data_IF_517727116334
#
_entry.id   IF_517727116334
#
_cell.length_a   1.000
_cell.length_b   1.000
_cell.length_c   1.000
_cell.angle_alpha   90.00
_cell.angle_beta   90.00
_cell.angle_gamma   90.00
#
_symmetry.space_group_name_H-M   'P 1'
#
loop_
_entity.id
_entity.type
_entity.pdbx_description
1 polymer ?
#
# COMPACT_ATOMS: atom_id res chain seq x y z
N UNK A 1 -23.86 84.24 -14.29
CA UNK A 1 -23.53 83.33 -15.27
C UNK A 1 -22.27 82.92 -15.52
N UNK A 2 -21.59 82.33 -15.59
CA UNK A 2 -21.90 80.68 -16.02
C UNK A 2 -20.82 80.26 -14.63
N UNK A 3 -20.95 79.05 -13.88
CA UNK A 3 -19.96 78.21 -13.53
C UNK A 3 -19.26 77.22 -14.13
N UNK A 4 -18.03 77.29 -13.41
CA UNK A 4 -16.98 75.83 -13.66
C UNK A 4 -16.56 75.03 -15.21
N UNK A 5 -15.88 74.35 -15.45
CA UNK A 5 -15.17 73.25 -15.43
C UNK A 5 -13.97 73.12 -15.00
N UNK A 6 -13.34 72.90 -14.43
CA UNK A 6 -12.03 72.23 -14.22
C UNK A 6 -11.67 70.62 -15.00
N UNK A 7 -10.61 70.68 -15.50
CA UNK A 7 -10.86 69.05 -16.08
C UNK A 7 -9.62 68.61 -15.24
N UNK A 8 -9.59 67.20 -13.91
CA UNK A 8 -8.64 66.59 -13.06
C UNK A 8 -8.83 65.55 -13.89
N UNK A 9 -7.81 65.47 -15.03
CA UNK A 9 -7.30 64.00 -15.77
C UNK A 9 -6.00 63.88 -15.99
N UNK A 10 -5.00 64.14 -14.95
CA UNK A 10 -3.75 63.89 -14.61
C UNK A 10 -3.23 63.34 -13.67
N UNK A 11 -3.82 61.89 -13.27
CA UNK A 11 -2.99 60.44 -12.74
C UNK A 11 -3.02 59.72 -12.58
N UNK A 12 -3.94 59.14 -13.41
CA UNK A 12 -5.23 57.99 -13.10
C UNK A 12 -3.96 56.44 -14.28
N UNK A 13 -3.09 57.08 -14.95
CA UNK A 13 -2.47 55.57 -15.32
C UNK A 13 -1.12 54.77 -14.95
N UNK A 14 -0.80 55.31 -13.83
CA UNK A 14 0.60 54.99 -12.57
C UNK A 14 -0.14 54.02 -11.71
N UNK A 15 -1.50 54.24 -11.72
CA UNK A 15 -2.03 53.37 -10.36
C UNK A 15 -2.97 51.93 -10.75
N UNK A 16 -3.45 52.00 -12.62
CA UNK A 16 -3.57 50.67 -12.89
C UNK A 16 -2.93 49.84 -13.15
N UNK A 17 -1.29 49.77 -13.58
CA UNK A 17 -0.15 48.90 -13.44
C UNK A 17 0.21 48.62 -12.39
N UNK A 18 0.11 49.40 -10.91
CA UNK A 18 0.79 49.23 -9.95
C UNK A 18 -0.59 48.03 -9.56
N UNK A 19 -1.84 48.42 -9.70
CA UNK A 19 -2.79 47.35 -9.58
C UNK A 19 -2.85 46.17 -9.83
N UNK A 20 -2.63 46.49 -11.48
CA UNK A 20 -2.27 44.73 -12.17
C UNK A 20 -1.26 43.88 -11.52
N UNK A 21 -0.14 44.81 -11.50
CA UNK A 21 1.46 44.18 -10.63
C UNK A 21 0.80 43.44 -9.34
N UNK A 22 0.11 44.19 -8.37
CA UNK A 22 -0.49 43.36 -6.99
C UNK A 22 -1.12 42.20 -7.30
N UNK A 23 -2.22 42.38 -8.21
CA UNK A 23 -3.36 41.43 -8.20
C UNK A 23 -2.03 39.64 -9.19
N UNK A 24 -1.26 40.75 -9.97
CA UNK A 24 -0.62 38.93 -10.38
C UNK A 24 0.44 38.86 -9.32
N UNK A 25 0.77 39.68 -8.30
CA UNK A 25 1.99 39.41 -7.24
C UNK A 25 0.75 38.22 -6.71
N UNK A 26 -0.45 38.50 -6.39
CA UNK A 26 -0.91 38.39 -5.22
C UNK A 26 -1.55 36.66 -6.01
N UNK A 27 -1.59 36.93 -7.42
CA UNK A 27 -2.15 35.50 -7.72
C UNK A 27 -0.34 33.83 -7.82
N UNK A 28 0.52 35.25 -8.23
CA UNK A 28 1.84 34.16 -7.77
C UNK A 28 2.15 33.55 -6.50
N UNK A 29 1.60 34.22 -5.19
CA UNK A 29 1.79 33.92 -4.14
C UNK A 29 0.34 33.02 -3.94
N UNK A 30 -0.80 33.05 -4.11
CA UNK A 30 -2.07 32.14 -4.21
C UNK A 30 -1.44 30.57 -4.92
N UNK A 31 -0.80 30.55 -6.03
CA UNK A 31 -0.38 29.29 -7.03
C UNK A 31 0.53 28.71 -6.09
N UNK A 32 1.54 28.90 -5.51
CA UNK A 32 2.70 28.62 -4.53
C UNK A 32 1.57 27.28 -3.24
N UNK A 33 0.51 28.01 -2.48
CA UNK A 33 0.17 27.22 -1.79
C UNK A 33 -0.50 26.26 -2.42
N UNK A 34 -0.63 25.53 -3.53
CA UNK A 34 -1.16 24.29 -4.44
C UNK A 34 -0.83 23.34 -4.44
N UNK A 35 0.82 23.74 -4.79
CA UNK A 35 1.79 22.48 -5.43
C UNK A 35 2.17 21.91 -4.17
N UNK A 36 2.12 21.72 -2.74
CA UNK A 36 2.54 20.42 -2.62
C UNK A 36 1.25 18.83 -2.44
N UNK A 37 -0.19 19.58 -2.79
CA UNK A 37 -1.19 18.66 -2.50
C UNK A 37 -1.06 17.58 -3.76
N UNK A 38 -0.34 18.00 -5.07
CA UNK A 38 0.02 17.36 -6.30
C UNK A 38 0.58 16.08 -5.88
N UNK A 39 1.72 16.58 -5.16
CA UNK A 39 2.92 15.49 -4.94
C UNK A 39 1.88 13.97 -4.01
N UNK A 40 1.26 14.69 -2.77
CA UNK A 40 0.75 13.77 -2.28
C UNK A 40 -0.59 13.17 -3.17
N UNK A 41 -0.94 13.36 -3.80
CA UNK A 41 -2.25 13.08 -4.75
C UNK A 41 -0.99 12.13 -5.79
N UNK A 42 -0.51 11.91 -6.31
CA UNK A 42 0.66 11.05 -7.43
C UNK A 42 1.56 10.04 -6.33
N UNK A 43 1.34 10.21 -5.17
CA UNK A 43 2.04 9.37 -4.20
C UNK A 43 0.84 8.60 -3.73
N UNK A 44 -0.10 8.97 -3.35
CA UNK A 44 -1.44 8.37 -2.93
C UNK A 44 -1.67 7.45 -4.45
N UNK A 45 -1.96 7.89 -5.22
CA UNK A 45 -2.35 6.97 -6.60
C UNK A 45 -1.63 5.79 -6.49
N UNK A 46 0.00 6.38 -6.76
CA UNK A 46 0.95 5.25 -6.92
C UNK A 46 0.53 4.07 -5.67
N UNK A 47 0.34 4.06 -4.54
CA UNK A 47 0.26 3.22 -3.11
C UNK A 47 -0.76 2.57 -3.57
N UNK A 48 -2.43 3.12 -3.65
CA UNK A 48 -3.04 2.46 -4.51
C UNK A 48 -2.92 1.47 -5.58
N UNK A 49 -2.16 1.82 -6.63
CA UNK A 49 -2.02 0.70 -7.53
C UNK A 49 -1.09 -0.03 -6.74
N UNK A 50 -0.47 -0.13 -6.05
CA UNK A 50 0.83 -0.96 -5.50
C UNK A 50 0.16 -2.06 -4.67
N UNK A 51 -1.18 -1.44 -4.03
CA UNK A 51 -2.10 -2.46 -2.97
C UNK A 51 -2.56 -3.57 -4.33
N UNK A 52 -3.71 -3.01 -4.95
CA UNK A 52 -3.81 -3.66 -6.08
C UNK A 52 -3.55 -4.38 -6.85
N UNK A 53 -1.90 -4.14 -7.66
CA UNK A 53 -0.93 -5.12 -8.40
C UNK A 53 -0.49 -6.07 -6.84
N UNK A 54 -0.19 -6.17 -6.07
CA UNK A 54 0.17 -6.86 -4.96
C UNK A 54 -1.25 -7.97 -4.53
N UNK A 55 -2.37 -6.83 -4.51
CA UNK A 55 -3.70 -8.19 -4.28
C UNK A 55 -4.04 -9.17 -5.57
N UNK A 56 -3.15 -8.63 -6.96
CA UNK A 56 -3.44 -9.21 -8.02
C UNK A 56 -1.88 -10.31 -7.48
N UNK A 57 -0.88 -10.44 -7.14
CA UNK A 57 0.26 -11.46 -7.59
C UNK A 57 -0.02 -12.13 -5.71
N UNK A 58 -1.16 -11.69 -4.72
CA UNK A 58 -1.55 -12.72 -3.68
C UNK A 58 -2.41 -13.59 -4.57
N UNK A 59 -3.29 -13.04 -5.09
CA UNK A 59 -4.59 -14.11 -5.92
C UNK A 59 -3.67 -14.79 -6.98
N UNK A 60 -2.68 -14.52 -7.96
CA UNK A 60 -2.04 -15.50 -8.20
C UNK A 60 -1.35 -16.28 -7.39
N UNK A 61 -0.44 -16.11 -6.35
CA UNK A 61 -0.02 -17.26 -5.68
C UNK A 61 -1.27 -18.16 -5.18
N UNK A 62 -2.46 -17.80 -5.00
CA UNK A 62 -3.87 -18.23 -4.33
C UNK A 62 -3.83 -19.51 -5.06
N UNK A 63 -3.99 -19.31 -6.60
CA UNK A 63 -4.41 -20.05 -7.70
C UNK A 63 -3.41 -20.93 -7.56
N UNK A 64 -2.02 -20.42 -7.87
CA UNK A 64 -1.14 -21.28 -8.08
C UNK A 64 -0.78 -22.31 -7.17
N UNK A 65 -1.18 -22.48 -6.06
CA UNK A 65 -0.80 -23.32 -4.78
C UNK A 65 -2.07 -24.29 -4.63
N UNK A 66 -3.59 -23.52 -4.87
CA UNK A 66 -4.74 -24.11 -5.42
C UNK A 66 -4.35 -25.46 -6.49
N UNK A 67 -4.02 -25.13 -7.21
CA UNK A 67 -3.72 -26.34 -8.64
C UNK A 67 -2.74 -27.04 -8.04
N UNK A 68 -1.72 -26.64 -7.39
CA UNK A 68 -0.75 -28.02 -7.10
C UNK A 68 -1.28 -28.51 -5.41
N UNK A 69 -2.72 -28.35 -5.08
CA UNK A 69 -2.89 -28.93 -4.27
C UNK A 69 -2.19 -28.31 -2.39
N UNK A 70 -1.74 -27.55 -2.47
CA UNK A 70 -0.52 -27.46 -1.73
C UNK A 70 1.29 -27.84 -1.77
N UNK A 71 1.83 -28.19 -2.52
CA UNK A 71 2.51 -29.22 -2.35
C UNK A 71 3.87 -28.07 -3.05
N UNK A 72 3.14 -27.25 -4.05
CA UNK A 72 4.48 -26.32 -4.52
C UNK A 72 3.84 -24.98 -4.42
N UNK A 73 5.29 -24.26 -4.22
CA UNK A 73 5.16 -22.57 -3.97
C UNK A 73 5.87 -22.42 -5.23
N UNK A 74 5.05 -20.77 -5.95
CA UNK A 74 5.94 -20.23 -7.26
C UNK A 74 7.71 -19.99 -6.06
N UNK A 75 8.80 -19.89 -7.26
CA UNK A 75 10.01 -20.18 -6.87
C UNK A 75 10.48 -18.17 -7.52
N UNK A 76 9.51 -18.00 -8.35
CA UNK A 76 9.84 -16.15 -9.56
C UNK A 76 8.34 -16.07 -9.53
N UNK A 77 8.57 -14.57 -9.66
CA UNK A 77 7.22 -14.18 -10.30
C UNK A 77 6.65 -14.72 -12.02
N UNK A 78 7.78 -14.87 -12.34
CA UNK A 78 7.46 -15.41 -13.45
C UNK A 78 6.92 -16.82 -13.86
N UNK A 79 7.34 -17.85 -12.64
CA UNK A 79 6.17 -18.99 -12.52
C UNK A 79 4.93 -18.53 -12.56
N UNK A 80 4.22 -17.42 -12.24
CA UNK A 80 3.47 -16.88 -11.92
C UNK A 80 2.59 -15.91 -13.06
N UNK A 81 3.20 -15.60 -13.93
CA UNK A 81 3.77 -15.10 -15.46
C UNK A 81 3.50 -15.80 -16.82
N UNK A 82 4.14 -17.27 -16.55
CA UNK A 82 4.12 -18.32 -17.37
C UNK A 82 2.52 -18.94 -17.14
N UNK A 83 2.09 -18.81 -15.84
CA UNK A 83 0.37 -19.31 -15.24
C UNK A 83 0.54 -20.87 -15.60
N UNK A 84 -0.84 -21.12 -15.54
CA UNK A 84 -0.54 -22.79 -15.22
C UNK A 84 -1.33 -23.54 -16.37
N UNK A 85 -0.84 -24.88 -16.14
CA UNK A 85 -1.29 -25.69 -17.36
C UNK A 85 -2.71 -25.93 -17.37
N UNK A 86 -3.00 -25.94 -18.59
CA UNK A 86 -4.90 -25.93 -18.40
C UNK A 86 -4.90 -26.91 -20.15
N UNK A 87 -5.14 -28.26 -19.61
CA UNK A 87 -4.96 -29.26 -20.62
C UNK A 87 -3.82 -28.97 -21.98
N UNK A 88 -4.40 -28.07 -22.75
CA UNK A 88 -3.98 -27.78 -24.42
C UNK A 88 -3.20 -26.53 -24.14
N UNK A 89 -3.56 -25.45 -22.97
CA UNK A 89 -2.85 -24.03 -22.71
C UNK A 89 -2.64 -23.44 -21.86
N UNK A 90 -1.76 -22.83 -21.73
CA UNK A 90 -1.82 -22.16 -20.25
C UNK A 90 -2.50 -21.14 -19.75
N UNK A 91 -3.20 -21.20 -18.91
CA UNK A 91 -4.17 -20.01 -18.12
C UNK A 91 -3.18 -19.17 -17.34
N UNK A 92 -3.06 -17.65 -17.85
CA UNK A 92 -2.74 -16.66 -17.53
C UNK A 92 -3.36 -16.59 -16.08
N UNK A 93 -2.14 -16.48 -15.02
CA UNK A 93 -2.85 -16.29 -13.53
C UNK A 93 -2.55 -14.72 -12.99
N UNK A 94 -1.16 -14.31 -13.56
CA UNK A 94 -0.92 -12.80 -13.26
C UNK A 94 -0.37 -11.86 -14.08
N UNK A 95 -1.66 -10.96 -14.35
CA UNK A 95 -1.22 -10.10 -15.20
C UNK A 95 0.51 -9.40 -15.24
N UNK A 96 0.91 -9.42 -16.12
CA UNK A 96 2.75 -8.51 -16.70
C UNK A 96 2.67 -7.13 -15.88
N UNK A 97 1.47 -6.94 -15.67
CA UNK A 97 1.79 -5.14 -15.68
C UNK A 97 1.73 -5.11 -13.43
N UNK A 98 1.16 -6.41 -12.87
CA UNK A 98 1.11 -6.47 -11.79
C UNK A 98 2.18 -7.09 -11.29
N UNK A 99 3.38 -7.60 -12.05
CA UNK A 99 4.42 -8.03 -11.85
C UNK A 99 5.41 -7.12 -11.62
N UNK A 100 4.98 -5.54 -11.60
CA UNK A 100 5.56 -4.90 -11.51
C UNK A 100 5.62 -3.97 -10.41
N UNK A 101 6.11 -3.50 -9.06
CA UNK A 101 5.72 -2.89 -8.41
C UNK A 101 6.34 -1.19 -8.37
N UNK A 102 5.01 -0.07 -8.44
CA UNK A 102 5.27 1.18 -8.92
C UNK A 102 5.68 1.62 -7.63
N UNK A 103 6.12 1.56 -6.49
CA UNK A 103 6.96 2.30 -5.72
C UNK A 103 8.34 2.19 -5.48
N UNK A 104 9.02 0.62 -6.11
CA UNK A 104 9.89 0.77 -6.28
C UNK A 104 10.51 0.84 -7.28
N UNK A 105 12.50 1.67 -7.62
CA UNK A 105 12.78 2.51 -8.37
C UNK A 105 13.61 1.24 -9.58
N UNK A 106 13.67 0.32 -9.19
CA UNK A 106 14.07 -1.07 -9.87
C UNK A 106 12.58 -1.84 -10.34
N UNK A 107 11.21 -1.17 -9.71
CA UNK A 107 9.94 -2.14 -10.05
C UNK A 107 10.04 -3.49 -9.18
N UNK A 108 11.08 -4.11 -8.79
CA UNK A 108 10.83 -5.33 -8.55
C UNK A 108 10.26 -5.46 -7.18
N UNK A 109 9.62 -6.52 -6.97
CA UNK A 109 8.77 -7.09 -5.68
C UNK A 109 10.01 -8.00 -4.65
N UNK A 110 9.71 -7.09 -3.77
CA UNK A 110 10.35 -8.21 -2.38
C UNK A 110 9.82 -9.60 -2.76
N UNK A 111 10.30 -11.04 -2.41
CA UNK A 111 9.80 -12.01 -2.60
C UNK A 111 9.98 -12.74 -0.92
N UNK A 112 8.53 -12.66 -0.30
CA UNK A 112 7.87 -13.13 0.87
C UNK A 112 8.49 -14.62 0.75
N UNK A 113 9.38 -15.64 1.64
CA UNK A 113 9.34 -16.56 1.69
C UNK A 113 8.34 -16.95 3.02
N UNK A 114 7.98 -18.28 2.95
CA UNK A 114 6.92 -19.13 3.80
C UNK A 114 8.00 -19.46 5.12
N UNK A 115 8.46 -18.53 5.66
CA UNK A 115 9.19 -18.19 7.42
C UNK A 115 8.65 -17.47 8.24
N UNK A 116 7.81 -18.40 9.51
CA UNK A 116 7.59 -17.84 10.51
C UNK A 116 7.89 -16.51 11.31
N UNK A 117 9.27 -16.22 11.26
CA UNK A 117 9.59 -15.19 11.80
C UNK A 117 8.39 -13.56 11.10
N UNK A 118 8.80 -13.69 9.64
CA UNK A 118 8.57 -12.35 8.76
C UNK A 118 6.89 -13.04 9.18
N UNK A 119 6.07 -13.88 8.63
CA UNK A 119 4.73 -13.93 8.61
C UNK A 119 4.06 -13.66 9.87
N UNK A 120 5.03 -13.66 11.10
CA UNK A 120 4.13 -13.65 12.31
C UNK A 120 4.28 -12.76 12.75
N UNK A 121 5.55 -11.77 12.76
CA UNK A 121 4.97 -10.29 13.29
C UNK A 121 4.30 -9.65 11.97
N UNK A 122 3.58 -9.96 10.52
CA UNK A 122 2.69 -9.74 9.77
C UNK A 122 1.42 -9.87 10.67
N UNK A 123 1.13 -11.65 10.99
CA UNK A 123 -0.09 -12.05 11.28
C UNK A 123 -0.29 -11.50 12.72
N UNK A 124 0.35 -10.82 13.84
CA UNK A 124 0.37 -9.80 14.56
C UNK A 124 -0.35 -9.04 14.51
N UNK A 125 -0.20 -8.38 13.47
CA UNK A 125 -0.29 -6.84 12.90
C UNK A 125 -1.80 -7.16 12.34
N UNK A 126 -1.95 -8.15 11.64
CA UNK A 126 -3.57 -8.03 11.05
C UNK A 126 -4.46 -8.65 12.13
N UNK A 127 -4.00 -9.82 12.99
CA UNK A 127 -5.17 -9.73 14.11
C UNK A 127 -4.97 -8.46 14.78
N UNK A 128 -4.17 -7.74 15.63
CA UNK A 128 -4.54 -6.61 16.09
C UNK A 128 -5.78 -5.63 15.28
N UNK A 129 -5.63 -5.37 13.77
CA UNK A 129 -6.14 -4.73 13.28
C UNK A 129 -7.56 -5.00 13.27
N UNK A 130 -7.47 -6.06 13.25
CA UNK A 130 -8.96 -7.36 13.33
C UNK A 130 -9.53 -7.53 14.78
N UNK A 131 -8.97 -6.15 15.87
CA UNK A 131 -9.32 -6.52 16.46
C UNK A 131 -9.60 -7.85 17.88
N UNK A 132 -8.01 -8.43 17.51
CA UNK A 132 -7.79 -9.37 18.11
C UNK A 132 -8.15 -10.95 17.26
N UNK A 133 -8.53 -10.42 16.24
CA UNK A 133 -8.45 -12.09 15.55
C UNK A 133 -8.25 -12.30 14.04
N UNK A 134 -7.11 -12.96 13.70
CA UNK A 134 -6.69 -13.45 12.67
C UNK A 134 -7.51 -14.39 11.63
N UNK A 135 -8.41 -13.40 10.53
CA UNK A 135 -8.49 -14.12 9.53
C UNK A 135 -8.47 -15.69 9.43
N UNK A 136 -9.62 -16.06 8.86
CA UNK A 136 -9.02 -17.90 8.21
C UNK A 136 -8.55 -17.85 7.11
N UNK A 137 -7.59 -18.77 6.52
CA UNK A 137 -7.20 -18.84 5.01
C UNK A 137 -8.08 -19.22 4.09
N UNK A 138 -7.71 -18.85 3.21
CA UNK A 138 -8.88 -19.04 1.89
C UNK A 138 -9.61 -20.16 1.28
N UNK A 139 -8.44 -21.18 1.96
CA UNK A 139 -8.56 -22.92 1.50
C UNK A 139 -7.68 -23.72 2.36
N UNK A 140 -7.97 -24.90 2.64
CA UNK A 140 -7.27 -25.90 3.38
C UNK A 140 -6.17 -25.80 3.26
N UNK A 141 -5.65 -25.84 1.52
CA UNK A 141 -4.28 -26.42 1.14
C UNK A 141 -3.20 -24.95 2.13
N UNK A 142 -3.61 -24.30 2.41
CA UNK A 142 -2.85 -23.18 3.09
C UNK A 142 -2.71 -23.57 4.40
N UNK A 143 -3.46 -24.03 5.25
CA UNK A 143 -3.33 -24.42 6.35
C UNK A 143 -2.16 -24.78 7.52
N UNK A 144 -1.35 -25.76 6.33
CA UNK A 144 -0.18 -26.33 6.36
C UNK A 144 0.83 -24.98 6.92
N UNK A 145 1.14 -23.99 5.82
CA UNK A 145 2.09 -22.55 6.33
C UNK A 145 1.17 -22.20 7.38
N UNK A 146 -0.06 -21.89 7.44
CA UNK A 146 -0.53 -20.81 8.32
C UNK A 146 -0.42 -21.11 9.66
N UNK A 147 -0.34 -22.98 10.26
CA UNK A 147 0.04 -23.54 11.70
C UNK A 147 1.24 -23.05 11.95
N UNK A 148 2.37 -22.63 11.02
CA UNK A 148 3.68 -22.64 11.45
C UNK A 148 3.88 -21.44 12.09
N UNK A 149 3.04 -20.88 11.54
CA UNK A 149 3.11 -19.12 11.54
C UNK A 149 2.27 -18.94 13.12
N UNK A 150 1.22 -19.33 13.30
CA UNK A 150 0.20 -19.44 14.52
C UNK A 150 0.89 -19.97 15.67
N UNK A 151 1.79 -21.05 15.06
CA UNK A 151 2.45 -21.38 16.48
C UNK A 151 3.34 -20.25 17.16
N UNK A 152 4.13 -19.98 16.37
CA UNK A 152 5.30 -18.97 16.59
C UNK A 152 4.86 -17.97 16.85
N UNK A 153 3.45 -17.16 16.86
CA UNK A 153 2.75 -16.25 17.42
C UNK A 153 3.01 -16.33 19.36
N UNK A 154 2.27 -17.43 19.16
CA UNK A 154 1.80 -18.07 20.61
C UNK A 154 3.45 -18.02 21.29
N UNK A 155 4.47 -18.32 21.00
CA UNK A 155 5.89 -18.86 21.28
C UNK A 155 6.59 -17.32 21.98
N UNK A 156 6.26 -16.41 20.57
CA UNK A 156 6.96 -14.81 20.93
C UNK A 156 6.04 -14.02 21.52
N UNK A 157 4.49 -14.55 22.38
CA UNK A 157 4.18 -13.91 23.14
C UNK A 157 4.58 -12.99 24.35
N UNK A 158 5.73 -13.23 24.44
CA UNK A 158 6.92 -12.76 25.80
C UNK A 158 8.38 -11.65 25.06
N UNK A 159 8.18 -11.96 24.36
CA UNK A 159 9.50 -10.65 23.74
C UNK A 159 8.62 -9.30 23.43
N UNK A 160 9.33 -8.03 23.25
CA UNK A 160 8.43 -6.74 24.11
C UNK A 160 7.61 -6.08 22.41
N UNK A 161 7.16 -5.70 22.56
CA UNK A 161 6.62 -4.48 21.68
C UNK A 161 7.42 -3.63 20.72
N UNK A 162 8.64 -4.14 20.32
CA UNK A 162 9.65 -3.55 19.67
C UNK A 162 9.22 -3.73 17.80
N UNK A 163 9.05 -2.70 17.02
CA UNK A 163 8.43 -2.83 15.93
C UNK A 163 10.08 -3.62 15.18
N UNK A 164 9.24 -4.71 14.67
CA UNK A 164 10.33 -4.96 13.51
C UNK A 164 11.15 -4.05 13.02
N UNK A 165 12.55 -4.04 13.65
CA UNK A 165 13.27 -3.28 13.15
C UNK A 165 13.78 -3.44 11.29
N UNK A 166 13.61 -2.32 10.59
CA UNK A 166 13.32 -1.89 9.34
C UNK A 166 14.65 -2.34 8.97
N UNK A 167 15.45 -2.58 9.21
CA UNK A 167 16.88 -2.78 9.35
C UNK A 167 17.26 -4.45 8.90
N UNK A 168 16.50 -5.60 8.62
CA UNK A 168 16.97 -7.34 8.71
C UNK A 168 16.35 -7.69 7.77
N UNK A 169 15.68 -6.52 6.87
CA UNK A 169 14.59 -7.28 5.84
C UNK A 169 15.71 -7.17 4.07
N UNK A 170 16.83 -8.32 4.01
CA UNK A 170 17.25 -8.51 3.20
C UNK A 170 16.17 -8.50 2.28
N UNK A 171 16.76 -8.02 0.58
CA UNK A 171 16.23 -7.79 -0.28
C UNK A 171 16.19 -8.90 -1.35
N UNK A 172 15.27 -10.12 -0.53
CA UNK A 172 15.31 -11.29 -1.20
C UNK A 172 14.53 -11.16 -2.74
N UNK A 173 15.36 -10.87 -3.57
CA UNK A 173 14.53 -11.05 -4.99
C UNK A 173 15.24 -12.82 -5.95
N UNK A 174 15.73 -13.35 -5.05
CA UNK A 174 16.38 -14.59 -5.49
C UNK A 174 14.95 -15.85 -5.14
N UNK A 175 15.38 -16.33 -6.76
CA UNK A 175 14.49 -17.94 -7.37
C UNK A 175 14.36 -19.21 -5.52
N UNK A 176 13.74 -18.59 -5.24
CA UNK A 176 13.33 -19.17 -4.03
C UNK A 176 11.84 -19.43 -3.51
N UNK A 177 11.36 -20.40 -2.98
CA UNK A 177 9.58 -20.61 -2.69
C UNK A 177 8.98 -19.31 -2.02
N UNK A 178 8.28 -18.96 -2.21
CA UNK A 178 7.42 -17.72 -1.59
C UNK A 178 5.69 -17.23 -1.60
N UNK A 179 5.69 -16.98 -0.30
CA UNK A 179 4.07 -16.94 -0.45
C UNK A 179 3.11 -15.56 -0.10
N UNK A 180 4.19 -14.69 -0.50
CA UNK A 180 3.78 -13.32 -0.53
C UNK A 180 5.07 -12.29 -1.53
N UNK A 181 4.19 -11.34 -1.10
CA UNK A 181 5.16 -10.34 -1.55
C UNK A 181 5.47 -9.13 -1.07
N UNK A 182 6.53 -8.53 -0.79
CA UNK A 182 5.66 -7.13 -0.59
C UNK A 182 7.06 -5.76 -1.03
N UNK A 183 6.46 -4.60 -1.11
CA UNK A 183 7.71 -3.16 -1.86
C UNK A 183 8.58 -3.25 -1.01
N UNK A 184 9.75 -2.93 -2.21
CA UNK A 184 11.20 -2.54 -1.42
C UNK A 184 11.46 -1.64 -0.61
N UNK A 185 10.32 -0.27 -1.08
CA UNK A 185 10.30 1.13 -0.91
C UNK A 185 10.05 1.14 0.78
N UNK A 186 10.85 2.02 1.11
CA UNK A 186 11.07 2.36 2.84
C UNK A 186 10.30 4.09 2.59
N UNK A 187 9.75 4.25 1.93
CA UNK A 187 8.87 5.78 2.50
C UNK A 187 7.74 4.73 3.30
N UNK A 188 7.68 6.28 3.53
CA UNK A 188 6.28 6.74 4.64
C UNK A 188 5.20 6.74 3.95
N UNK A 189 4.14 5.83 3.94
CA UNK A 189 2.55 6.01 2.92
C UNK A 189 1.67 6.95 3.78
N UNK A 190 1.01 7.46 2.51
CA UNK A 190 -0.47 8.32 2.74
C UNK A 190 -1.20 7.60 3.19
N UNK A 191 -1.14 6.33 2.73
CA UNK A 191 -2.21 5.02 3.04
C UNK A 191 -1.90 4.25 4.18
N UNK A 192 -2.93 3.71 4.72
CA UNK A 192 -2.53 2.27 5.90
C UNK A 192 -2.74 0.93 5.20
N UNK A 193 -2.53 -0.46 5.25
CA UNK A 193 -2.12 -1.27 4.43
C UNK A 193 -2.41 -1.83 5.97
N UNK A 194 -3.64 -2.99 6.52
CA UNK A 194 -3.70 -3.17 7.94
C UNK A 194 -3.38 -2.41 9.03
N UNK A 195 -3.35 -1.16 8.85
CA UNK A 195 -2.64 -0.49 9.99
C UNK A 195 -1.48 -0.09 9.94
N UNK A 196 -0.68 -0.36 8.45
CA UNK A 196 0.43 -0.24 8.46
C UNK A 196 1.37 1.14 7.57
N UNK A 197 1.71 1.88 8.09
CA UNK A 197 1.95 3.01 7.20
C UNK A 197 3.20 3.17 6.40
N UNK A 198 4.29 1.91 6.44
CA UNK A 198 5.40 1.98 5.93
C UNK A 198 5.12 0.94 4.74
N UNK A 199 5.55 1.44 3.18
CA UNK A 199 5.21 0.60 1.88
C UNK A 199 5.93 -0.79 2.48
N UNK A 200 7.16 -0.51 3.14
CA UNK A 200 8.34 -1.58 2.92
C UNK A 200 7.72 -2.98 3.80
N UNK A 201 6.56 -2.90 4.85
CA UNK A 201 6.27 -3.66 5.84
C UNK A 201 4.86 -4.06 5.40
N UNK A 202 4.00 -3.81 4.11
CA UNK A 202 3.32 -4.15 3.37
C UNK A 202 3.74 -5.44 2.57
N UNK A 203 2.66 -6.58 3.20
CA UNK A 203 3.00 -8.17 2.80
C UNK A 203 1.52 -8.76 2.21
N UNK A 204 1.84 -8.78 1.21
CA UNK A 204 0.80 -8.97 0.11
C UNK A 204 0.69 -10.50 -0.17
N UNK A 205 -0.16 -11.52 0.82
CA UNK A 205 -0.35 -12.79 0.85
C UNK A 205 -1.65 -13.29 0.93
N UNK A 206 -1.68 -14.68 0.09
CA UNK A 206 -3.07 -15.42 0.34
C UNK A 206 -3.31 -15.62 1.74
N UNK A 207 -2.42 -15.42 2.70
CA UNK A 207 -2.76 -15.94 4.23
C UNK A 207 -3.24 -15.45 4.99
N UNK A 208 -4.35 -15.23 5.71
CA UNK A 208 -5.12 -14.36 6.89
C UNK A 208 -5.61 -13.52 6.26
N UNK A 209 -6.82 -13.69 4.90
CA UNK A 209 -7.28 -13.16 4.36
C UNK A 209 -9.04 -13.36 4.52
N UNK A 210 -9.43 -14.31 5.41
CA UNK A 210 -10.96 -14.86 5.36
C UNK A 210 -11.59 -15.60 3.96
N UNK A 211 -12.23 -16.76 4.61
CA UNK A 211 -13.21 -17.40 3.78
C UNK A 211 -14.41 -16.92 2.92
N UNK A 212 -13.94 -15.39 2.27
CA UNK A 212 -15.11 -14.46 1.38
C UNK A 212 -14.56 -13.58 1.22
N UNK A 213 -14.64 -13.12 -0.23
CA UNK A 213 -14.40 -12.57 -1.31
C UNK A 213 -14.87 -10.75 -1.45
N UNK A 214 -14.36 -10.29 -0.10
CA UNK A 214 -14.59 -8.76 0.03
C UNK A 214 -13.68 -7.84 1.20
N UNK A 215 -12.50 -8.46 1.78
CA UNK A 215 -11.85 -7.78 2.65
C UNK A 215 -10.55 -7.18 1.93
N UNK A 216 -11.34 -5.75 1.57
CA UNK A 216 -10.39 -5.06 0.59
C UNK A 216 -9.76 -4.02 1.90
N UNK A 217 -8.34 -4.18 2.46
CA UNK A 217 -7.77 -3.72 3.49
C UNK A 217 -7.31 -2.48 3.39
N UNK A 218 -7.65 -1.94 2.05
CA UNK A 218 -7.61 -0.32 1.83
C UNK A 218 -8.69 0.50 2.10
N UNK A 219 -9.98 0.15 2.11
CA UNK A 219 -11.33 0.54 2.98
C UNK A 219 -11.81 0.25 4.23
N UNK A 220 -10.49 -0.40 5.02
CA UNK A 220 -10.43 -0.61 6.66
C UNK A 220 -9.85 1.01 7.29
N UNK A 221 -11.12 1.13 7.65
CA UNK A 221 -10.92 2.43 9.34
C UNK A 221 -9.81 3.44 8.86
N UNK A 222 -10.46 4.66 8.77
CA UNK A 222 -9.87 6.27 9.84
C UNK A 222 -9.86 5.50 10.71
N UNK A 223 -8.61 6.15 11.22
CA UNK A 223 -8.45 6.68 12.83
C UNK A 223 -9.89 7.51 13.07
N UNK A 224 -10.99 7.05 13.85
CA UNK A 224 -11.62 7.57 14.64
C UNK A 224 -11.43 8.37 15.24
N UNK A 225 -11.18 10.43 15.63
CA UNK A 225 -10.49 10.72 16.43
C UNK A 225 -11.38 10.48 17.97
N UNK A 226 -10.31 10.00 18.96
CA UNK A 226 -10.79 9.53 19.99
C UNK A 226 -11.71 10.11 20.63
N UNK A 227 -13.04 9.37 20.88
CA UNK A 227 -13.87 10.11 21.54
C UNK A 227 -13.99 10.81 22.52
N UNK A 228 -14.19 12.23 22.77
CA UNK A 228 -13.89 12.75 23.99
C UNK A 228 -14.35 11.43 25.15
N UNK A 229 -13.72 11.89 25.98
CA UNK A 229 -14.57 11.23 27.11
C UNK A 229 -14.71 12.77 27.78
N UNK A 230 -15.87 13.49 27.44
CA UNK A 230 -16.83 14.53 28.41
C UNK A 230 -17.16 13.42 29.49
N UNK A 231 -16.43 13.76 30.35
CA UNK A 231 -16.98 13.31 32.18
C UNK A 231 -17.11 15.19 32.44
N UNK A 232 -18.19 15.43 32.67
CA UNK A 232 -18.59 16.84 33.69
C UNK A 232 -19.89 16.88 33.52
#
# INVERSE_FOLDING_TARGET
MTATVSNENCRESGMTLLAVMAVMALIAVALLAVAPSIQQEIQREKELEAIRRGEEVAEAIRQYVEFYRGSKLPNSLDDLLEGLPQDTKKRMILRASAAVDPLSDDGKWRLIRAEPRTLAAFAKRVQDYNRGLLPSNPSQTFDRYAIVIVNSLNTQAGESDDEPDDTDFESQTENAPFIGVASKSRAKSVIAYYGIENCSNWIFTPLFRGSGMSNNPATGARPQPAAGIDSR
#
